data_IF_212716941633
#
_entry.id   IF_212716941633
#
_cell.length_a   1.000
_cell.length_b   1.000
_cell.length_c   1.000
_cell.angle_alpha   90.00
_cell.angle_beta   90.00
_cell.angle_gamma   90.00
#
_symmetry.space_group_name_H-M   'P 1'
#
loop_
_entity.id
_entity.type
_entity.pdbx_description
1 polymer ?
#
# COMPACT_ATOMS: atom_id res chain seq x y z
N UNK A 1 -47.59 24.90 -3.30
CA UNK A 1 -46.82 24.40 -2.31
C UNK A 1 -45.91 25.16 -2.18
N UNK A 2 -45.11 25.85 -1.58
CA UNK A 2 -44.26 27.07 -1.43
C UNK A 2 -43.50 26.31 -0.17
N UNK A 3 -41.80 25.87 -0.69
CA UNK A 3 -40.84 25.03 0.56
C UNK A 3 -40.62 26.24 0.82
N UNK A 4 -40.91 25.76 2.65
CA UNK A 4 -40.41 26.79 3.79
C UNK A 4 -38.96 26.91 3.51
N UNK A 5 -38.12 28.16 3.64
CA UNK A 5 -36.99 28.65 3.85
C UNK A 5 -35.87 27.78 4.77
N UNK A 6 -36.70 26.56 6.08
CA UNK A 6 -36.20 25.42 6.67
C UNK A 6 -35.82 24.53 6.10
N UNK A 7 -36.45 24.48 4.70
CA UNK A 7 -35.76 22.81 4.14
C UNK A 7 -34.49 23.40 3.19
N UNK A 8 -34.26 24.37 2.82
CA UNK A 8 -33.51 24.86 1.93
C UNK A 8 -32.04 24.99 2.66
N UNK A 9 -32.20 25.23 4.42
CA UNK A 9 -30.91 25.31 4.82
C UNK A 9 -30.82 23.91 5.56
N UNK A 10 -31.86 22.84 5.71
CA UNK A 10 -31.05 21.75 6.47
C UNK A 10 -30.59 21.02 4.93
N UNK A 11 -30.62 21.21 3.86
CA UNK A 11 -30.04 20.51 2.36
C UNK A 11 -28.52 20.85 2.55
N UNK A 12 -28.51 22.18 2.17
CA UNK A 12 -26.76 22.33 2.67
C UNK A 12 -25.71 22.35 3.93
N UNK A 13 -26.36 21.47 4.94
CA UNK A 13 -25.84 21.37 5.99
C UNK A 13 -25.38 19.69 5.54
N UNK A 14 -26.53 19.26 4.93
CA UNK A 14 -25.78 17.84 4.78
C UNK A 14 -24.56 17.32 3.53
N UNK A 15 -24.64 18.49 2.85
CA UNK A 15 -23.52 18.21 1.82
C UNK A 15 -22.35 18.30 2.13
N UNK A 16 -21.98 18.88 3.93
CA UNK A 16 -20.57 19.28 4.53
C UNK A 16 -20.03 17.49 4.92
N UNK A 17 -20.74 16.47 5.05
CA UNK A 17 -20.06 15.50 5.33
C UNK A 17 -19.52 14.57 4.43
N UNK A 18 -19.43 15.30 2.96
CA UNK A 18 -18.90 14.24 1.88
C UNK A 18 -17.39 14.42 1.76
N UNK A 19 -16.62 15.03 2.52
CA UNK A 19 -15.48 15.26 1.64
C UNK A 19 -14.23 14.41 2.96
N UNK A 20 -14.53 12.77 2.89
CA UNK A 20 -13.11 12.04 3.32
C UNK A 20 -12.57 12.30 2.30
N UNK A 21 -11.25 13.39 1.64
CA UNK A 21 -10.23 13.03 0.83
C UNK A 21 -9.44 12.16 1.69
N UNK A 22 -9.68 10.86 1.07
CA UNK A 22 -8.64 9.93 1.52
C UNK A 22 -6.99 10.07 1.12
N UNK A 23 -6.39 11.15 2.52
CA UNK A 23 -5.32 11.55 2.17
C UNK A 23 -4.13 10.82 2.29
N UNK A 24 -3.97 9.68 1.73
CA UNK A 24 -2.58 9.03 1.92
C UNK A 24 -1.29 9.40 1.93
N UNK A 25 -1.52 10.86 1.06
CA UNK A 25 0.01 11.73 1.18
C UNK A 25 0.13 12.27 2.60
N UNK A 26 -0.95 13.03 3.26
CA UNK A 26 -1.06 14.47 4.15
C UNK A 26 -0.26 13.57 5.47
N UNK A 27 -0.63 12.73 5.97
CA UNK A 27 0.13 11.78 7.06
C UNK A 27 1.56 11.62 7.06
N UNK A 28 1.80 11.57 5.69
CA UNK A 28 3.42 11.03 5.47
C UNK A 28 4.69 12.10 5.42
N UNK A 29 3.67 13.43 4.62
CA UNK A 29 4.30 14.78 4.22
C UNK A 29 4.81 15.17 5.91
N UNK A 30 3.45 15.27 6.94
CA UNK A 30 3.81 15.75 8.00
C UNK A 30 4.39 15.18 8.94
N UNK A 31 5.02 14.00 8.83
CA UNK A 31 5.73 12.83 9.51
C UNK A 31 7.11 13.40 9.31
N UNK A 32 7.03 13.39 8.09
CA UNK A 32 8.80 13.46 7.55
C UNK A 32 8.95 15.17 8.00
N UNK A 33 7.82 16.48 7.79
CA UNK A 33 8.40 17.94 8.36
C UNK A 33 8.59 17.80 9.58
N UNK A 34 7.71 16.52 10.25
CA UNK A 34 8.01 16.41 11.87
C UNK A 34 9.72 16.30 12.32
N UNK A 35 10.16 15.21 11.50
CA UNK A 35 11.38 14.50 11.77
C UNK A 35 12.36 15.56 10.89
N UNK A 36 12.22 16.65 10.21
CA UNK A 36 13.17 17.34 9.30
C UNK A 36 13.38 18.44 10.61
N UNK A 37 12.33 19.16 10.86
CA UNK A 37 12.37 20.08 12.37
C UNK A 37 13.11 19.63 13.86
N UNK A 38 12.69 18.45 13.80
CA UNK A 38 13.25 17.76 15.23
C UNK A 38 14.76 17.72 14.66
N UNK A 39 15.42 17.07 13.07
CA UNK A 39 16.74 17.33 13.17
C UNK A 39 17.60 18.93 13.48
N UNK A 40 17.09 19.76 13.10
CA UNK A 40 16.95 20.99 13.31
C UNK A 40 17.33 21.95 11.94
N UNK A 41 16.19 21.35 10.95
CA UNK A 41 16.50 22.08 9.73
C UNK A 41 15.57 22.97 9.66
N UNK A 42 15.26 23.82 9.24
CA UNK A 42 14.71 25.56 8.80
C UNK A 42 13.94 25.15 7.63
N UNK A 43 12.67 25.30 8.22
CA UNK A 43 11.45 25.15 7.30
C UNK A 43 11.90 26.17 5.65
N UNK A 44 11.85 26.24 4.10
CA UNK A 44 12.11 26.95 3.51
C UNK A 44 13.38 26.87 2.69
N UNK A 45 14.49 25.90 3.61
CA UNK A 45 15.95 25.87 2.88
C UNK A 45 15.94 24.49 2.45
N UNK A 46 16.85 24.85 1.58
CA UNK A 46 17.74 23.47 0.91
C UNK A 46 17.98 22.32 1.53
N UNK A 47 17.76 22.60 2.42
CA UNK A 47 19.13 21.69 3.51
C UNK A 47 17.61 20.93 4.18
N UNK A 48 16.48 21.85 4.41
CA UNK A 48 15.21 20.73 4.97
C UNK A 48 14.21 20.21 3.76
N UNK A 49 14.40 21.21 2.45
CA UNK A 49 14.29 20.13 1.05
C UNK A 49 14.63 18.50 0.95
N UNK A 50 15.86 19.12 0.96
CA UNK A 50 16.70 17.71 0.86
C UNK A 50 16.53 16.63 1.59
N UNK A 51 16.42 16.94 3.00
CA UNK A 51 15.98 16.01 4.66
C UNK A 51 14.57 15.55 3.85
N UNK A 52 13.44 15.98 3.55
CA UNK A 52 12.21 16.45 2.89
C UNK A 52 12.09 14.67 2.09
N UNK A 53 13.01 14.96 1.26
CA UNK A 53 13.15 14.26 0.14
C UNK A 53 14.15 12.95 0.31
N UNK A 54 14.91 12.83 1.08
CA UNK A 54 15.37 11.23 1.98
C UNK A 54 14.58 10.72 2.53
N UNK A 55 13.75 11.62 3.37
CA UNK A 55 12.88 10.20 3.95
C UNK A 55 11.41 9.93 3.12
N UNK A 56 11.17 11.12 2.72
CA UNK A 56 10.67 10.38 1.52
C UNK A 56 10.68 9.20 0.27
N UNK A 57 12.35 9.29 -0.04
CA UNK A 57 12.76 7.94 -0.62
C UNK A 57 12.76 6.79 0.46
N UNK A 58 13.16 6.97 1.36
CA UNK A 58 13.24 5.65 2.63
C UNK A 58 11.54 5.34 2.60
N UNK A 59 10.61 6.47 2.91
CA UNK A 59 8.79 5.31 2.89
C UNK A 59 8.92 5.03 1.34
N UNK A 60 8.68 5.64 0.48
CA UNK A 60 8.58 5.57 -0.99
C UNK A 60 9.03 4.07 -1.32
N UNK A 61 10.27 3.57 -0.96
CA UNK A 61 10.82 2.34 -0.99
C UNK A 61 9.69 1.50 0.47
N UNK A 62 8.89 0.82 -0.27
CA UNK A 62 7.58 0.26 0.54
C UNK A 62 8.44 -0.70 1.28
N UNK A 63 8.17 -0.57 2.77
CA UNK A 63 8.82 -1.87 4.22
C UNK A 63 8.38 -3.16 3.20
N UNK A 64 9.32 -3.56 2.72
CA UNK A 64 8.90 -4.62 1.82
C UNK A 64 8.85 -6.06 3.30
N UNK A 65 8.23 -6.52 2.71
CA UNK A 65 7.55 -7.73 3.69
C UNK A 65 8.50 -8.30 3.99
N UNK A 66 9.10 -8.72 4.92
CA UNK A 66 10.41 -9.67 5.11
C UNK A 66 9.91 -11.10 4.50
N UNK A 67 11.16 -11.61 3.69
CA UNK A 67 10.88 -12.13 2.38
C UNK A 67 10.36 -13.87 2.57
N UNK A 68 10.99 -14.34 3.92
CA UNK A 68 10.23 -15.77 4.73
C UNK A 68 8.26 -15.37 4.66
N UNK A 69 8.52 -14.01 5.13
CA UNK A 69 6.89 -14.07 5.11
C UNK A 69 5.87 -13.92 3.95
N UNK A 70 6.75 -13.01 3.08
CA UNK A 70 5.95 -13.33 1.66
C UNK A 70 6.28 -14.48 1.02
N UNK A 71 7.57 -15.05 1.28
CA UNK A 71 6.60 -16.52 0.56
C UNK A 71 6.21 -17.32 1.10
N UNK A 72 6.27 -17.54 2.67
CA UNK A 72 5.20 -18.21 3.74
C UNK A 72 3.92 -18.13 3.45
N UNK A 73 3.39 -16.39 2.61
CA UNK A 73 1.88 -16.05 2.45
C UNK A 73 1.67 -16.72 0.99
N UNK A 74 2.79 -16.53 -0.17
CA UNK A 74 2.87 -17.09 -1.53
C UNK A 74 2.75 -18.30 -1.70
N UNK A 75 3.16 -19.41 -0.73
CA UNK A 75 2.84 -20.90 -0.62
C UNK A 75 1.33 -21.30 -0.16
N UNK A 76 1.04 -20.55 0.98
CA UNK A 76 -0.30 -20.86 1.23
C UNK A 76 -1.39 -20.35 -0.45
N UNK A 77 -0.99 -19.48 -0.29
CA UNK A 77 -2.21 -18.94 -2.00
C UNK A 77 -2.08 -19.57 -3.24
N UNK A 78 -0.83 -19.94 -3.32
CA UNK A 78 -0.54 -21.39 -4.67
C UNK A 78 -0.84 -22.37 -3.92
N UNK A 79 -0.97 -23.40 -3.00
CA UNK A 79 -1.70 -24.18 -2.28
C UNK A 79 -3.04 -23.72 -2.78
N UNK A 80 -3.50 -23.24 -1.74
CA UNK A 80 -5.17 -22.51 -2.40
C UNK A 80 -5.56 -22.47 -3.55
N UNK A 81 -4.86 -22.61 -4.74
CA UNK A 81 -5.50 -22.65 -5.91
C UNK A 81 -5.06 -23.68 -6.95
N UNK A 82 -4.28 -24.70 -6.02
CA UNK A 82 -4.28 -26.12 -7.24
C UNK A 82 -5.19 -26.74 -7.45
N UNK A 83 -5.41 -27.15 -8.66
CA UNK A 83 -6.67 -27.58 -9.58
C UNK A 83 -7.47 -27.02 -9.76
N UNK A 84 -7.17 -25.55 -9.72
CA UNK A 84 -7.91 -24.45 -10.44
C UNK A 84 -7.69 -24.07 -11.72
N UNK A 85 -7.92 -24.32 -13.05
CA UNK A 85 -7.43 -24.05 -14.38
C UNK A 85 -7.59 -23.17 -14.65
N UNK A 86 -7.64 -21.80 -13.78
CA UNK A 86 -8.24 -20.61 -13.92
C UNK A 86 -6.58 -19.97 -13.68
N UNK A 87 -5.76 -20.68 -13.18
CA UNK A 87 -4.49 -19.97 -12.96
C UNK A 87 -3.36 -20.85 -13.48
N UNK A 88 -1.96 -20.36 -13.82
CA UNK A 88 -1.02 -20.91 -14.46
C UNK A 88 -0.07 -21.79 -13.05
N UNK A 89 0.42 -22.76 -13.67
CA UNK A 89 1.16 -23.25 -12.44
C UNK A 89 2.38 -22.17 -12.49
N UNK A 90 2.69 -22.06 -10.73
CA UNK A 90 4.05 -21.01 -10.83
C UNK A 90 5.25 -21.70 -11.39
N UNK A 91 6.12 -21.05 -11.82
CA UNK A 91 7.47 -21.37 -12.51
C UNK A 91 8.25 -20.09 -12.39
N UNK A 92 9.80 -20.72 -12.85
CA UNK A 92 10.97 -19.35 -12.75
C UNK A 92 10.28 -18.43 -13.73
N UNK A 93 9.44 -18.64 -14.67
CA UNK A 93 9.32 -17.31 -15.75
C UNK A 93 8.32 -16.66 -14.64
N UNK A 94 7.54 -16.93 -13.83
CA UNK A 94 6.86 -15.80 -13.55
C UNK A 94 7.33 -14.80 -12.66
N UNK A 95 7.42 -13.82 -12.82
CA UNK A 95 8.33 -12.57 -12.33
C UNK A 95 7.94 -12.41 -11.40
N UNK A 96 6.27 -12.73 -10.62
CA UNK A 96 6.87 -12.39 -9.25
C UNK A 96 6.54 -13.66 -8.38
N UNK A 97 7.12 -14.77 -8.90
CA UNK A 97 7.16 -16.14 -7.89
C UNK A 97 8.44 -16.46 -7.46
N UNK A 98 8.67 -16.80 -6.46
CA UNK A 98 9.65 -16.99 -5.97
C UNK A 98 10.15 -18.40 -5.47
N UNK A 99 11.09 -19.16 -5.29
CA UNK A 99 11.03 -20.52 -5.03
C UNK A 99 11.46 -20.82 -3.49
N UNK A 100 10.25 -21.43 -2.97
CA UNK A 100 9.93 -21.75 -1.91
C UNK A 100 11.34 -22.85 -1.75
N UNK A 101 12.16 -22.62 -0.93
CA UNK A 101 14.09 -23.80 -0.72
C UNK A 101 12.66 -24.50 0.37
N UNK A 102 11.76 -24.57 1.09
CA UNK A 102 11.34 -25.33 2.12
C UNK A 102 10.67 -26.57 1.29
N UNK A 103 9.80 -26.48 0.14
CA UNK A 103 8.68 -27.66 -0.69
C UNK A 103 9.66 -28.05 -2.12
N UNK A 104 10.84 -27.15 -2.21
CA UNK A 104 11.52 -26.83 -3.93
C UNK A 104 10.56 -26.65 -4.86
N UNK A 105 9.09 -26.17 -4.43
CA UNK A 105 7.90 -25.79 -5.31
C UNK A 105 8.17 -24.09 -5.76
N UNK A 106 7.76 -23.38 -7.07
CA UNK A 106 7.89 -22.10 -7.00
C UNK A 106 6.65 -21.28 -6.02
N UNK A 107 6.19 -20.38 -5.85
CA UNK A 107 5.14 -19.91 -5.09
C UNK A 107 4.86 -18.33 -5.68
N UNK A 108 3.58 -18.24 -6.13
CA UNK A 108 3.39 -17.01 -6.43
C UNK A 108 1.79 -16.14 -6.56
N UNK A 109 1.91 -14.58 -5.95
CA UNK A 109 0.68 -14.08 -6.02
C UNK A 109 -0.32 -14.22 -7.35
N UNK A 110 -0.13 -15.14 -8.02
CA UNK A 110 -1.09 -15.14 -9.46
C UNK A 110 -0.83 -16.75 -10.11
N UNK A 111 -0.55 -17.88 -9.11
CA UNK A 111 -0.42 -19.24 -9.71
C UNK A 111 -0.65 -20.00 -9.03
N UNK A 112 -0.86 -21.33 -9.30
CA UNK A 112 -0.84 -22.59 -8.72
C UNK A 112 0.61 -23.04 -8.58
N UNK A 113 0.59 -24.16 -6.94
CA UNK A 113 1.72 -24.66 -6.36
C UNK A 113 1.79 -25.82 -7.22
N UNK A 114 2.64 -26.67 -8.23
CA UNK A 114 2.81 -27.72 -8.70
C UNK A 114 2.58 -28.70 -8.03
N UNK A 115 1.91 -29.68 -8.65
CA UNK A 115 1.47 -31.54 -7.94
C UNK A 115 2.71 -31.56 -7.27
N UNK A 116 2.61 -32.89 -6.33
CA UNK A 116 3.42 -33.56 -5.80
C UNK A 116 3.77 -34.57 -6.85
#
# INVERSE_FOLDING_TARGET
MRPSSSMLLLMLAVSLMGCTTSNGNAGQSSKNEAQCVGFGFEQGTDAFANCMMQLSLRQGGSQQPDHDTLVNQYRSRSKARQGDDRYPVCSAANMDAELDITTGKWVGPDCQMAPD
#
